data_IF_629986111618
#
_entry.id   IF_629986111618
#
_cell.length_a   1.000
_cell.length_b   1.000
_cell.length_c   1.000
_cell.angle_alpha   90.00
_cell.angle_beta   90.00
_cell.angle_gamma   90.00
#
_symmetry.space_group_name_H-M   'P 1'
#
loop_
_entity.id
_entity.type
_entity.pdbx_description
1 polymer ?
#
# COMPACT_ATOMS: atom_id res chain seq x y z
N UNK A 1 5.81 -2.60 40.64
CA UNK A 1 4.81 -2.77 39.45
C UNK A 1 6.30 -3.16 38.32
N UNK A 2 5.32 -4.19 37.60
CA UNK A 2 5.66 -4.92 37.07
C UNK A 2 5.33 -4.18 35.77
N UNK A 3 6.58 -3.44 34.80
CA UNK A 3 5.84 -3.01 33.66
C UNK A 3 6.04 -4.30 32.53
N UNK A 4 4.94 -4.47 32.51
CA UNK A 4 4.74 -5.49 30.67
C UNK A 4 4.74 -4.11 29.37
N UNK A 5 6.12 -4.43 29.35
CA UNK A 5 6.25 -3.41 27.97
C UNK A 5 5.93 -4.49 27.02
N UNK A 6 4.57 -4.54 26.46
CA UNK A 6 4.44 -5.58 24.90
C UNK A 6 5.30 -5.05 24.04
N UNK A 7 6.36 -5.83 23.66
CA UNK A 7 7.25 -5.96 22.62
C UNK A 7 6.16 -5.01 21.27
N UNK A 8 6.45 -3.84 21.17
CA UNK A 8 5.97 -3.21 19.94
C UNK A 8 6.48 -3.95 18.76
N UNK A 9 5.31 -4.03 17.47
CA UNK A 9 6.02 -4.65 16.80
C UNK A 9 7.30 -3.41 16.12
N UNK A 10 8.35 -3.73 15.23
CA UNK A 10 9.37 -3.22 14.61
C UNK A 10 8.98 -2.18 13.64
N UNK A 11 8.48 -1.03 14.01
CA UNK A 11 7.71 0.13 12.85
C UNK A 11 8.44 0.23 12.06
N UNK A 12 10.21 -0.29 11.91
CA UNK A 12 11.09 0.37 10.92
C UNK A 12 10.84 -1.04 9.93
N UNK A 13 10.37 -1.88 10.13
CA UNK A 13 10.25 -2.66 9.09
C UNK A 13 9.21 -2.58 7.92
N UNK A 14 7.89 -1.81 9.10
CA UNK A 14 6.64 -1.77 8.07
C UNK A 14 7.30 -0.68 7.22
N UNK A 15 7.68 0.77 7.57
CA UNK A 15 8.19 1.95 7.10
C UNK A 15 9.09 1.95 6.06
N UNK A 16 9.72 0.28 6.11
CA UNK A 16 10.89 0.62 5.00
C UNK A 16 10.46 -0.46 3.52
N UNK A 17 9.32 -1.24 4.20
CA UNK A 17 8.36 -1.87 3.13
C UNK A 17 7.80 -0.87 2.01
N UNK A 18 8.40 -1.95 0.52
CA UNK A 18 7.95 -1.27 -0.72
C UNK A 18 7.30 -2.60 -1.48
N UNK A 19 6.34 -1.73 -2.46
CA UNK A 19 5.75 -2.85 -3.14
C UNK A 19 5.98 -3.91 -3.64
N UNK A 20 5.78 -5.09 -3.38
CA UNK A 20 5.95 -6.36 -4.08
C UNK A 20 4.70 -7.26 -4.76
N UNK A 21 4.63 -7.39 -6.45
CA UNK A 21 3.95 -8.10 -7.10
C UNK A 21 3.08 -9.22 -6.19
N UNK A 22 3.63 -9.96 -4.94
CA UNK A 22 2.90 -10.83 -4.55
C UNK A 22 1.88 -10.22 -3.64
N UNK A 23 2.00 -8.83 -3.32
CA UNK A 23 1.24 -7.91 -2.18
C UNK A 23 -0.23 -8.08 -3.01
N UNK A 24 -0.57 -8.22 -3.95
CA UNK A 24 -1.51 -8.59 -4.51
C UNK A 24 -2.62 -9.84 -4.06
N UNK A 25 -1.75 -10.76 -3.76
CA UNK A 25 -2.16 -12.16 -3.31
C UNK A 25 -2.62 -11.85 -1.16
N UNK A 26 -1.83 -11.28 -0.92
CA UNK A 26 -1.70 -11.08 0.34
C UNK A 26 -3.02 -10.83 1.16
N UNK A 27 -3.22 -11.02 2.32
CA UNK A 27 -4.38 -11.09 3.18
C UNK A 27 -4.30 -9.85 4.09
N UNK A 28 -3.54 -9.42 4.40
CA UNK A 28 -2.97 -8.26 5.70
C UNK A 28 -3.19 -7.22 5.06
N UNK A 29 -3.34 -6.55 6.11
CA UNK A 29 -4.11 -4.70 5.91
C UNK A 29 -2.50 -4.16 4.98
N UNK A 30 -1.67 -4.34 5.40
CA UNK A 30 -0.65 -3.40 5.02
C UNK A 30 -0.42 -4.04 3.49
N UNK A 31 -0.41 -5.66 3.17
CA UNK A 31 -0.35 -5.68 1.32
C UNK A 31 -1.65 -4.85 0.69
N UNK A 32 -2.53 -5.32 1.30
CA UNK A 32 -4.01 -4.72 0.42
C UNK A 32 -3.65 -3.21 -0.04
N UNK A 33 -3.14 -2.62 0.84
CA UNK A 33 -2.76 -0.92 0.69
C UNK A 33 -2.02 -0.64 -0.10
N UNK A 34 -0.82 -1.28 -0.22
CA UNK A 34 0.24 -1.25 -1.12
C UNK A 34 -0.19 -1.77 -2.52
N UNK A 35 -1.08 -2.71 -2.49
CA UNK A 35 -1.64 -3.02 -3.84
C UNK A 35 -2.58 -1.87 -4.01
N UNK A 36 -3.49 -1.57 -3.47
CA UNK A 36 -4.68 -0.66 -3.89
C UNK A 36 -3.65 0.64 -4.52
N UNK A 37 -2.58 1.35 -3.77
CA UNK A 37 -2.19 2.45 -4.36
C UNK A 37 -1.23 1.89 -5.57
N UNK A 38 -0.68 0.83 -5.78
CA UNK A 38 -0.35 0.54 -6.94
C UNK A 38 -0.89 0.67 -8.55
N UNK A 39 -2.31 0.18 -7.92
CA UNK A 39 -3.46 -0.27 -8.79
C UNK A 39 -3.81 1.23 -9.06
N UNK A 40 -4.35 2.32 -8.03
CA UNK A 40 -4.27 3.64 -8.50
C UNK A 40 -3.55 4.25 -9.60
N UNK A 41 -2.21 4.05 -9.18
CA UNK A 41 -1.72 4.88 -10.59
C UNK A 41 -1.32 4.62 -11.53
N UNK A 42 -1.39 3.16 -11.98
CA UNK A 42 -1.61 2.82 -13.04
C UNK A 42 -3.09 2.68 -13.59
N UNK A 43 -4.32 3.12 -12.69
CA UNK A 43 -5.61 3.91 -13.60
C UNK A 43 -4.92 5.43 -14.06
N UNK A 44 -4.84 6.30 -13.13
CA UNK A 44 -4.27 7.61 -13.28
C UNK A 44 -3.50 7.90 -14.79
N UNK A 45 -2.45 6.81 -15.10
CA UNK A 45 -2.07 6.72 -15.97
C UNK A 45 -2.59 5.86 -17.22
N UNK A 46 -3.78 4.86 -17.28
CA UNK A 46 -4.30 4.60 -18.59
C UNK A 46 -5.63 5.23 -18.77
N UNK A 47 -6.12 5.78 -17.31
CA UNK A 47 -7.63 6.15 -17.62
C UNK A 47 -7.56 7.58 -18.75
N UNK A 48 -6.50 8.36 -18.64
CA UNK A 48 -5.90 9.22 -19.41
C UNK A 48 -6.49 10.58 -18.58
N UNK A 49 -6.06 11.42 -18.04
CA UNK A 49 -7.15 12.65 -17.66
C UNK A 49 -8.00 12.87 -18.44
N UNK A 50 -9.09 13.16 -17.37
CA UNK A 50 -10.67 12.87 -18.09
C UNK A 50 -11.07 14.62 -19.23
N UNK A 51 -9.64 15.30 -18.58
CA UNK A 51 -9.50 16.75 -19.94
C UNK A 51 -9.61 16.35 -21.49
N UNK A 52 -9.53 15.15 -21.84
CA UNK A 52 -9.46 14.57 -22.99
C UNK A 52 -11.20 14.00 -23.69
N UNK A 53 -12.22 14.56 -22.68
CA UNK A 53 -13.55 14.36 -23.41
C UNK A 53 -13.85 15.42 -23.79
N UNK A 54 -13.30 16.35 -24.36
CA UNK A 54 -14.03 17.78 -25.22
C UNK A 54 -13.29 17.93 -26.45
N UNK A 55 -13.91 17.06 -27.36
CA UNK A 55 -14.02 17.78 -28.75
C UNK A 55 -15.87 17.31 -29.38
#
# INVERSE_FOLDING_TARGET
>A
MKNNKKNQPDTTQIAARYFNASDYEGNSQLEQGLAETHEQVGDDYNEGTVDQLKE
#
